data_IF_009255781088
#
_entry.id   IF_009255781088
#
_cell.length_a   1.000
_cell.length_b   1.000
_cell.length_c   1.000
_cell.angle_alpha   90.00
_cell.angle_beta   90.00
_cell.angle_gamma   90.00
#
_symmetry.space_group_name_H-M   'P 1'
#
loop_
_entity.id
_entity.type
_entity.pdbx_description
1 polymer ?
#
# COMPACT_ATOMS: atom_id res chain seq x y z
N UNK A 1 -25.80 -65.73 8.89
CA UNK A 1 -26.25 -65.05 9.49
C UNK A 1 -25.16 -64.14 9.10
N UNK A 2 -25.02 -63.09 8.07
CA UNK A 2 -23.61 -62.74 7.84
C UNK A 2 -23.93 -60.95 7.98
N UNK A 3 -23.08 -60.49 9.12
CA UNK A 3 -23.38 -59.04 9.43
C UNK A 3 -22.60 -58.60 8.27
N UNK A 4 -23.22 -57.25 7.53
CA UNK A 4 -22.72 -56.28 6.69
C UNK A 4 -22.27 -54.87 7.48
N UNK A 5 -20.94 -54.72 7.36
CA UNK A 5 -20.36 -53.97 8.19
C UNK A 5 -20.39 -52.54 6.57
N UNK A 6 -21.20 -51.51 7.15
CA UNK A 6 -21.25 -50.02 6.38
C UNK A 6 -19.93 -49.67 6.95
N UNK A 7 -18.80 -49.18 6.40
CA UNK A 7 -17.68 -48.29 6.43
C UNK A 7 -18.55 -47.42 5.97
N UNK A 8 -18.73 -46.24 7.07
CA UNK A 8 -18.84 -44.46 6.50
C UNK A 8 -17.39 -44.03 6.51
N UNK A 9 -17.50 -43.96 5.19
CA UNK A 9 -16.45 -42.97 4.68
C UNK A 9 -16.03 -41.45 5.09
N UNK A 10 -16.13 -41.06 6.54
CA UNK A 10 -16.11 -39.61 6.31
C UNK A 10 -14.95 -39.01 5.18
N UNK A 11 -15.01 -38.44 4.57
CA UNK A 11 -14.51 -37.52 3.40
C UNK A 11 -14.57 -36.19 4.23
N UNK A 12 -13.42 -36.04 5.01
CA UNK A 12 -12.98 -34.32 5.49
C UNK A 12 -13.01 -33.43 3.95
N UNK A 13 -13.99 -32.50 3.80
CA UNK A 13 -13.56 -31.86 2.80
C UNK A 13 -12.66 -30.69 3.51
N UNK A 14 -11.31 -30.29 3.30
CA UNK A 14 -11.10 -29.32 4.10
C UNK A 14 -10.93 -28.68 3.18
N UNK A 15 -11.48 -27.50 3.38
CA UNK A 15 -12.07 -26.02 2.32
C UNK A 15 -10.45 -25.31 2.61
N UNK A 16 -9.42 -25.69 1.75
CA UNK A 16 -8.71 -24.63 1.39
C UNK A 16 -9.14 -23.43 1.23
N UNK A 17 -8.83 -22.42 2.10
CA UNK A 17 -9.46 -20.97 1.73
C UNK A 17 -8.13 -20.32 1.44
N UNK A 18 -7.97 -20.03 0.02
CA UNK A 18 -6.93 -19.79 -0.82
C UNK A 18 -7.11 -18.12 -0.69
N UNK A 19 -6.19 -17.44 0.33
CA UNK A 19 -6.50 -15.99 0.36
C UNK A 19 -5.49 -15.74 -0.88
N UNK A 20 -6.45 -15.82 -2.23
CA UNK A 20 -5.87 -14.78 -2.80
C UNK A 20 -5.53 -13.26 -2.93
N UNK A 21 -4.08 -12.96 -2.69
CA UNK A 21 -4.63 -11.30 -2.88
C UNK A 21 -4.37 -10.96 -4.29
N UNK A 22 -5.58 -10.47 -3.87
CA UNK A 22 -6.28 -9.88 -5.20
C UNK A 22 -5.71 -8.38 -6.11
N UNK A 23 -4.66 -8.67 -6.94
CA UNK A 23 -4.40 -7.38 -7.49
C UNK A 23 -5.49 -6.29 -7.53
N UNK A 24 -4.84 -5.30 -7.35
CA UNK A 24 -5.67 -3.90 -7.77
C UNK A 24 -5.97 -3.64 -9.35
N UNK A 25 -6.90 -3.36 -8.98
CA UNK A 25 -8.10 -3.12 -10.16
C UNK A 25 -6.61 -1.93 -12.03
N UNK A 26 -6.87 -2.45 -12.69
CA UNK A 26 -5.99 -1.54 -13.50
C UNK A 26 -5.94 0.05 -13.75
N UNK A 27 -7.70 -0.13 -13.90
CA UNK A 27 -7.99 1.66 -13.56
C UNK A 27 -7.67 2.49 -12.02
N UNK A 28 -7.68 1.68 -11.01
CA UNK A 28 -7.23 2.25 -10.09
C UNK A 28 -5.42 2.65 -10.03
N UNK A 29 -4.91 1.43 -10.80
CA UNK A 29 -3.72 1.68 -11.01
C UNK A 29 -2.77 2.75 -11.80
N UNK A 30 -3.85 2.93 -13.07
CA UNK A 30 -3.88 4.12 -13.48
C UNK A 30 -3.74 5.84 -13.31
N UNK A 31 -5.16 5.71 -12.77
CA UNK A 31 -5.35 7.01 -11.76
C UNK A 31 -4.52 7.00 -10.73
N UNK A 32 -3.75 6.36 -9.67
CA UNK A 32 -3.03 6.10 -9.02
C UNK A 32 -1.28 6.62 -9.72
N UNK A 33 -1.00 6.07 -10.87
CA UNK A 33 0.28 6.56 -11.38
C UNK A 33 0.04 8.00 -12.33
N UNK A 34 -0.99 8.31 -12.65
CA UNK A 34 -1.30 9.86 -13.13
C UNK A 34 -1.35 10.88 -11.40
N UNK A 35 -1.62 10.10 -10.53
CA UNK A 35 -1.62 11.22 -9.45
C UNK A 35 0.07 10.95 -8.74
N UNK A 36 0.93 9.86 -9.40
CA UNK A 36 2.24 9.46 -8.80
C UNK A 36 3.15 10.47 -9.98
N UNK A 37 2.96 10.88 -11.53
CA UNK A 37 3.39 11.46 -12.12
C UNK A 37 3.47 13.13 -12.02
N UNK A 38 2.69 13.32 -11.49
CA UNK A 38 2.18 14.86 -11.44
C UNK A 38 2.73 15.41 -9.68
N UNK A 39 2.59 14.36 -8.62
CA UNK A 39 2.97 15.01 -7.67
C UNK A 39 4.26 14.42 -6.53
N UNK A 40 4.48 13.43 -7.02
CA UNK A 40 5.66 12.18 -6.34
C UNK A 40 6.79 11.72 -7.15
N UNK A 41 6.95 11.95 -8.21
CA UNK A 41 7.64 11.41 -9.10
C UNK A 41 9.35 12.37 -9.27
N UNK A 42 8.69 13.53 -9.19
CA UNK A 42 10.13 14.57 -8.80
C UNK A 42 10.90 14.13 -7.32
N UNK A 43 10.36 13.63 -6.69
CA UNK A 43 10.99 13.94 -5.44
C UNK A 43 11.63 11.80 -5.40
N UNK A 44 10.63 11.24 -5.33
CA UNK A 44 10.94 9.48 -5.76
C UNK A 44 11.41 8.99 -6.64
N UNK A 45 11.20 9.62 -7.80
CA UNK A 45 11.88 9.19 -9.07
C UNK A 45 11.11 8.14 -9.78
N UNK A 46 11.18 7.95 -11.16
CA UNK A 46 10.09 7.32 -12.22
C UNK A 46 10.47 5.86 -11.53
N UNK A 47 11.26 4.85 -11.05
CA UNK A 47 11.54 3.66 -10.25
C UNK A 47 11.20 3.85 -9.02
N UNK A 48 10.71 4.79 -8.32
CA UNK A 48 10.25 4.71 -6.93
C UNK A 48 11.39 4.66 -5.92
N UNK A 49 13.29 4.57 -6.56
CA UNK A 49 14.28 4.73 -5.48
C UNK A 49 14.90 5.89 -4.80
N UNK A 50 14.12 6.99 -5.01
CA UNK A 50 14.29 8.46 -4.47
C UNK A 50 15.26 8.84 -4.48
N UNK A 51 15.83 9.74 -4.02
CA UNK A 51 17.38 10.13 -3.89
C UNK A 51 18.01 10.07 -2.65
N UNK A 52 19.26 9.38 -2.76
CA UNK A 52 20.13 8.65 -1.37
C UNK A 52 20.55 9.93 -0.29
N UNK A 53 19.72 9.78 0.41
CA UNK A 53 20.31 11.39 1.94
C UNK A 53 19.39 12.09 1.46
N UNK A 54 18.49 11.97 0.45
CA UNK A 54 17.30 13.29 0.53
C UNK A 54 16.11 12.54 0.25
N UNK A 55 15.94 12.10 -0.63
CA UNK A 55 14.08 11.83 -0.40
C UNK A 55 14.26 10.09 -0.45
N UNK A 56 13.48 9.48 0.24
CA UNK A 56 13.30 8.51 0.64
C UNK A 56 12.79 7.80 -0.40
N UNK A 57 13.76 6.38 -0.72
CA UNK A 57 13.02 4.89 -1.85
C UNK A 57 11.63 4.79 -0.93
N UNK A 58 10.44 4.54 -2.35
CA UNK A 58 9.51 3.86 -1.90
C UNK A 58 9.19 2.47 -2.68
N UNK A 59 10.15 2.00 -2.83
CA UNK A 59 10.24 0.47 -3.47
C UNK A 59 11.32 -0.65 -2.47
N UNK A 60 10.70 -1.74 -2.63
CA UNK A 60 10.71 -2.46 -1.26
C UNK A 60 10.59 -2.33 0.19
N UNK A 61 10.08 -1.16 0.85
CA UNK A 61 10.47 -1.13 1.94
C UNK A 61 9.75 -1.29 3.15
N UNK A 62 9.78 -1.53 4.19
CA UNK A 62 8.86 -1.93 5.85
C UNK A 62 7.54 -0.47 5.49
N UNK A 63 8.37 0.39 5.33
CA UNK A 63 7.88 2.08 5.66
C UNK A 63 6.87 1.86 4.76
N UNK A 64 6.75 1.37 3.57
CA UNK A 64 5.74 1.32 2.28
C UNK A 64 4.73 0.30 2.32
N UNK A 65 5.46 -0.80 2.89
CA UNK A 65 4.50 -1.78 2.77
C UNK A 65 3.92 -1.93 4.32
N UNK A 66 4.20 -1.54 5.30
CA UNK A 66 3.44 -1.84 6.78
C UNK A 66 2.12 -0.88 6.45
N UNK A 67 1.75 -0.14 7.85
CA UNK A 67 1.18 0.60 8.46
C UNK A 67 0.03 1.44 6.92
N UNK A 68 -0.44 1.57 6.96
CA UNK A 68 -1.72 2.15 5.84
C UNK A 68 -2.00 3.54 6.14
N UNK A 69 -2.14 3.45 8.01
CA UNK A 69 -2.81 4.52 8.19
C UNK A 69 -1.92 5.97 8.19
N UNK A 70 -0.29 5.48 8.53
CA UNK A 70 1.22 6.18 8.92
C UNK A 70 1.10 6.81 7.28
N UNK A 71 0.91 6.03 5.94
CA UNK A 71 1.39 6.63 4.83
C UNK A 71 0.02 7.85 4.23
N UNK A 72 -1.29 7.25 5.01
CA UNK A 72 -2.40 8.12 4.56
C UNK A 72 -1.92 9.38 5.20
N UNK A 73 -1.58 9.21 6.96
CA UNK A 73 -1.14 10.81 7.21
C UNK A 73 0.00 11.50 6.89
N UNK A 74 0.89 10.60 6.50
CA UNK A 74 2.09 11.22 5.24
C UNK A 74 1.85 12.01 4.26
N UNK A 75 0.96 11.62 3.40
CA UNK A 75 0.26 12.53 2.13
C UNK A 75 -0.64 13.44 2.74
N UNK A 76 -1.36 13.62 3.83
CA UNK A 76 -2.19 14.24 4.15
C UNK A 76 -1.72 15.85 5.34
N UNK A 77 -0.85 15.26 5.88
CA UNK A 77 0.05 16.38 6.48
C UNK A 77 1.66 16.37 6.52
N UNK A 78 2.30 15.85 5.19
CA UNK A 78 3.57 15.78 5.47
C UNK A 78 4.03 14.90 6.30
N UNK A 79 5.82 15.43 6.78
CA UNK A 79 6.28 14.55 7.18
C UNK A 79 7.49 15.42 7.55
N UNK A 80 8.01 15.62 8.76
CA UNK A 80 8.62 16.73 8.79
C UNK A 80 9.71 15.98 10.29
N UNK A 81 9.96 14.91 9.99
CA UNK A 81 10.91 14.21 11.22
C UNK A 81 11.61 13.21 10.29
N UNK A 82 12.42 13.09 10.98
CA UNK A 82 13.79 12.18 10.56
C UNK A 82 13.55 10.66 10.42
N UNK A 83 13.16 10.03 9.47
CA UNK A 83 12.95 8.34 9.25
C UNK A 83 14.44 7.74 8.63
N UNK A 84 14.13 6.51 9.62
CA UNK A 84 15.02 5.26 9.14
C UNK A 84 14.46 4.57 7.77
N UNK A 85 14.76 4.29 6.56
CA UNK A 85 14.29 3.43 5.64
C UNK A 85 15.63 2.58 5.48
N UNK A 86 15.36 1.21 5.63
CA UNK A 86 17.13 0.25 5.10
C UNK A 86 18.22 1.04 5.40
N UNK A 87 18.34 1.32 7.22
CA UNK A 87 19.41 1.38 7.34
C UNK A 87 19.94 2.94 6.85
N UNK A 88 19.56 3.69 6.50
CA UNK A 88 19.85 5.21 5.55
C UNK A 88 18.48 5.96 6.53
N UNK A 89 19.35 7.46 6.69
CA UNK A 89 18.60 8.07 7.53
C UNK A 89 17.80 9.11 6.58
N UNK A 90 16.62 9.90 6.82
CA UNK A 90 16.36 11.05 5.72
C UNK A 90 15.66 11.82 6.17
N UNK A 91 15.77 13.45 6.42
CA UNK A 91 15.35 14.41 7.44
C UNK A 91 15.01 15.15 5.96
N UNK A 92 14.50 15.04 4.89
CA UNK A 92 14.08 16.25 4.18
C UNK A 92 12.81 16.09 4.43
N UNK A 93 12.16 17.57 4.19
CA UNK A 93 10.88 17.50 4.80
C UNK A 93 10.05 17.11 3.20
N UNK A 94 8.86 15.91 3.56
CA UNK A 94 7.95 15.81 2.69
C UNK A 94 6.77 16.32 2.74
N UNK A 95 6.35 17.93 1.73
CA UNK A 95 5.34 18.83 2.15
C UNK A 95 4.31 17.72 1.92
N UNK A 96 2.92 18.03 2.96
CA UNK A 96 1.53 17.62 2.69
C UNK A 96 1.40 17.74 1.24
N UNK A 97 0.36 17.38 1.18
CA UNK A 97 -0.73 17.16 -0.03
C UNK A 97 -2.14 17.52 0.01
N UNK A 98 -2.71 18.81 0.08
CA UNK A 98 -3.88 18.92 0.60
C UNK A 98 -4.69 18.88 -0.47
N UNK A 99 -4.53 19.25 -1.66
CA UNK A 99 -5.24 19.66 -3.02
C UNK A 99 -5.52 18.13 -3.72
N UNK A 100 -5.07 16.29 -2.92
CA UNK A 100 -5.47 15.50 -3.00
C UNK A 100 -7.02 14.93 -2.32
N UNK A 101 -7.90 14.79 -3.49
CA UNK A 101 -9.28 14.65 -2.50
C UNK A 101 -9.31 12.91 -2.16
N UNK A 102 -9.94 12.05 -1.81
CA UNK A 102 -9.81 10.74 -0.61
C UNK A 102 -9.21 9.86 -1.88
N UNK A 103 -10.28 9.96 -3.17
CA UNK A 103 -10.33 9.02 -3.92
C UNK A 103 -8.56 8.82 -4.46
N UNK A 104 -8.12 10.31 -5.06
CA UNK A 104 -6.42 10.23 -5.31
C UNK A 104 -5.50 9.84 -4.32
N UNK A 105 -5.40 10.18 -3.14
CA UNK A 105 -5.27 9.68 -2.07
C UNK A 105 -5.21 7.86 -2.15
N UNK A 106 -6.13 7.15 -1.75
CA UNK A 106 -6.28 6.09 -2.35
C UNK A 106 -5.58 5.48 -3.16
N UNK A 107 -5.81 5.69 -4.34
CA UNK A 107 -5.14 5.60 -5.56
C UNK A 107 -3.93 5.71 -5.46
N UNK A 108 -2.75 6.78 -5.35
CA UNK A 108 -1.68 6.90 -5.05
C UNK A 108 -0.81 6.01 -4.36
N UNK A 109 -1.97 5.53 -3.37
CA UNK A 109 -1.20 4.76 -1.90
C UNK A 109 -1.20 3.42 -2.51
N UNK A 110 -2.52 3.00 -3.52
CA UNK A 110 -2.12 1.78 -3.90
C UNK A 110 -1.12 1.55 -4.92
N UNK A 111 -1.11 2.93 -6.04
CA UNK A 111 -0.19 2.36 -7.07
C UNK A 111 1.11 2.16 -6.14
N UNK A 112 1.44 3.17 -5.40
CA UNK A 112 3.02 3.14 -4.83
C UNK A 112 3.27 1.28 -3.97
N UNK A 113 2.14 1.05 -3.65
CA UNK A 113 2.22 -0.18 -2.58
C UNK A 113 2.11 -1.74 -3.57
N UNK A 114 2.18 -1.22 -4.87
CA UNK A 114 2.00 -2.01 -5.54
C UNK A 114 2.76 -1.71 -7.04
N UNK A 115 3.77 -0.99 -7.37
CA UNK A 115 4.54 -0.68 -8.35
C UNK A 115 6.09 -0.97 -7.82
N UNK A 116 7.16 -1.10 -8.64
CA UNK A 116 8.62 -0.40 -7.89
C UNK A 116 8.74 -1.91 -7.52
N UNK A 117 8.38 -2.94 -7.74
CA UNK A 117 8.42 -4.26 -7.18
C UNK A 117 7.48 -5.09 -5.80
N UNK A 118 6.74 -3.62 -5.23
CA UNK A 118 6.01 -3.77 -4.20
C UNK A 118 4.64 -4.66 -4.60
N UNK A 119 4.47 -5.51 -3.29
CA UNK A 119 3.35 -6.32 -3.40
C UNK A 119 2.54 -5.83 -1.90
N UNK A 120 2.00 -4.78 -1.78
CA UNK A 120 0.74 -4.11 -0.72
C UNK A 120 -0.57 -4.50 -1.06
N UNK A 121 -1.68 -4.27 0.08
CA UNK A 121 -2.84 -4.05 -0.11
C UNK A 121 -3.18 -3.10 -0.33
N UNK A 122 -4.06 -2.74 -1.58
CA UNK A 122 -4.69 -1.79 -2.00
C UNK A 122 -5.01 -0.61 -0.96
N UNK A 123 -4.97 0.62 -0.56
CA UNK A 123 -5.49 1.55 0.40
C UNK A 123 -7.06 1.95 0.01
N UNK A 124 -7.83 1.86 0.53
CA UNK A 124 -9.70 2.24 0.04
C UNK A 124 -10.04 3.98 0.81
N UNK A 125 -10.53 4.38 0.31
CA UNK A 125 -11.27 5.91 0.11
C UNK A 125 -11.83 5.69 1.26
N UNK A 126 -12.62 4.94 1.73
CA UNK A 126 -12.92 4.81 3.41
C UNK A 126 -11.48 4.97 4.35
N UNK A 127 -10.23 4.06 4.17
CA UNK A 127 -9.29 4.49 4.85
C UNK A 127 -9.23 5.49 5.07
N UNK A 128 -9.14 6.34 4.17
CA UNK A 128 -8.55 8.13 3.92
C UNK A 128 -9.68 9.11 4.71
N UNK A 129 -10.50 8.68 4.10
CA UNK A 129 -11.77 9.64 4.42
C UNK A 129 -11.69 9.70 6.25
N UNK A 130 -11.74 8.05 7.03
CA UNK A 130 -11.74 7.77 8.11
C UNK A 130 -10.73 8.33 9.29
N UNK A 131 -9.27 8.72 8.43
CA UNK A 131 -8.30 9.27 8.53
C UNK A 131 -8.45 11.19 8.88
N UNK A 132 -8.34 11.55 7.99
CA UNK A 132 -9.02 12.69 7.32
C UNK A 132 -9.89 13.70 8.10
N UNK A 133 -10.72 12.81 8.99
CA UNK A 133 -11.94 13.32 9.15
C UNK A 133 -11.42 13.53 10.94
N UNK A 134 -9.97 12.92 11.37
CA UNK A 134 -9.41 13.40 12.65
C UNK A 134 -8.86 14.21 12.53
N UNK A 135 -9.32 15.08 13.02
CA UNK A 135 -8.92 16.63 13.27
C UNK A 135 -7.50 16.42 14.00
#
# INVERSE_FOLDING_TARGET
MKQLIIGICLSGIVLLMSFTMQQPDKTVMQRGKKVYDTYCLACHQVDGAGVPRMNPPLKQTPYVLGDKKRLINVILKGLNEEVEINGEFYDNPMPAQPQLNDQQVADVLTYVRNSFGNKGSAVTVAEVKAIRAKK
#
